data_IF_078460724023
#
_entry.id   IF_078460724023
#
_cell.length_a   1.000
_cell.length_b   1.000
_cell.length_c   1.000
_cell.angle_alpha   90.00
_cell.angle_beta   90.00
_cell.angle_gamma   90.00
#
_symmetry.space_group_name_H-M   'P 1'
#
loop_
_entity.id
_entity.type
_entity.pdbx_description
1 polymer ?
#
# COMPACT_ATOMS: atom_id res chain seq x y z
N UNK A 1 7.89 -1.40 23.24
CA UNK A 1 8.65 -1.01 22.34
C UNK A 1 9.65 -2.49 21.37
N UNK A 2 9.88 -1.86 20.11
CA UNK A 2 9.90 -2.54 18.93
C UNK A 2 11.18 -2.27 18.21
N UNK A 3 11.81 -2.85 17.57
CA UNK A 3 13.00 -2.02 17.01
C UNK A 3 13.02 -2.89 15.67
N UNK A 4 13.34 -1.82 14.22
CA UNK A 4 13.40 -2.02 12.84
C UNK A 4 15.00 -1.56 12.65
N UNK A 5 14.74 -2.37 11.54
CA UNK A 5 16.35 -2.29 10.71
C UNK A 5 15.87 -0.19 10.12
N UNK A 6 17.35 0.16 9.92
CA UNK A 6 17.34 1.48 9.40
C UNK A 6 16.79 1.40 8.04
N UNK A 7 16.34 2.79 7.38
CA UNK A 7 15.35 2.88 6.37
C UNK A 7 14.53 2.31 6.06
N UNK A 8 13.80 1.17 6.94
CA UNK A 8 12.88 0.96 7.21
C UNK A 8 11.39 1.37 7.20
N UNK A 9 11.62 1.84 8.00
CA UNK A 9 10.34 2.95 8.39
C UNK A 9 9.72 4.18 7.30
N UNK A 10 11.30 4.66 6.98
CA UNK A 10 11.17 5.28 5.11
C UNK A 10 10.64 4.66 4.33
N UNK A 11 10.73 3.52 4.05
CA UNK A 11 10.29 2.47 3.30
C UNK A 11 9.47 2.06 3.44
N UNK A 12 8.42 1.75 4.52
CA UNK A 12 7.26 1.30 4.82
C UNK A 12 6.34 3.06 4.38
N UNK A 13 6.03 4.31 5.00
CA UNK A 13 5.64 5.46 5.03
C UNK A 13 5.44 5.74 3.52
N UNK A 14 6.94 5.74 2.94
CA UNK A 14 6.95 5.89 1.18
C UNK A 14 6.02 4.96 0.35
N UNK A 15 5.78 3.85 0.42
CA UNK A 15 5.02 2.87 -0.36
C UNK A 15 3.71 2.78 0.04
N UNK A 16 3.40 3.40 1.33
CA UNK A 16 1.55 3.31 1.41
C UNK A 16 1.21 5.05 1.38
N UNK A 17 1.95 5.96 1.86
CA UNK A 17 1.39 7.45 1.93
C UNK A 17 0.84 7.64 0.78
N UNK A 18 0.76 6.89 -0.40
CA UNK A 18 0.53 7.71 -2.04
C UNK A 18 -0.90 7.28 -1.91
N UNK A 19 -0.93 6.22 -1.52
CA UNK A 19 -2.54 5.40 -1.10
C UNK A 19 -3.28 5.77 0.21
N UNK A 20 -3.28 7.08 0.87
CA UNK A 20 -4.00 7.65 1.77
C UNK A 20 -5.30 8.80 1.22
N UNK A 21 -6.55 8.06 1.61
CA UNK A 21 -7.49 9.25 1.32
C UNK A 21 -6.78 10.55 1.51
N UNK A 22 -7.58 11.53 0.58
CA UNK A 22 -7.87 12.92 0.44
C UNK A 22 -8.68 13.46 1.62
N UNK A 23 -8.58 15.57 1.50
CA UNK A 23 -9.20 15.35 3.04
C UNK A 23 -10.82 15.39 2.93
N UNK A 24 -10.70 15.62 1.54
CA UNK A 24 -12.44 14.91 0.78
C UNK A 24 -13.36 13.60 0.78
N UNK A 25 -12.41 12.90 1.16
CA UNK A 25 -12.63 11.03 1.45
C UNK A 25 -13.45 11.06 3.33
N UNK A 26 -13.79 9.99 3.04
CA UNK A 26 -14.06 9.74 5.15
C UNK A 26 -12.78 9.62 5.65
N UNK A 27 -13.01 9.88 6.97
CA UNK A 27 -11.83 10.30 7.54
C UNK A 27 -11.42 9.18 7.75
N UNK A 28 -12.15 7.67 7.74
CA UNK A 28 -11.29 6.28 8.01
C UNK A 28 -10.38 6.22 7.02
N UNK A 29 -10.10 6.59 5.98
CA UNK A 29 -9.54 5.94 4.77
C UNK A 29 -8.01 7.32 4.81
N UNK A 30 -8.15 8.21 5.79
CA UNK A 30 -7.41 9.62 5.51
C UNK A 30 -6.09 9.24 6.85
N UNK A 31 -5.92 8.00 6.65
CA UNK A 31 -4.72 7.71 7.50
C UNK A 31 -3.81 6.73 6.92
N UNK A 32 -2.45 6.37 7.90
CA UNK A 32 -1.67 5.22 7.39
C UNK A 32 -1.69 4.36 8.93
N UNK A 33 -2.75 2.76 9.39
CA UNK A 33 -2.53 2.04 10.20
C UNK A 33 -1.33 1.12 10.41
N UNK A 34 -0.67 1.16 11.30
CA UNK A 34 0.71 0.38 12.06
C UNK A 34 -0.15 -0.45 12.62
N UNK A 35 0.02 -1.87 11.99
CA UNK A 35 -0.11 -3.21 12.92
C UNK A 35 1.23 -3.74 13.28
N UNK A 36 1.64 -4.09 14.61
CA UNK A 36 2.47 -4.96 15.03
C UNK A 36 1.65 -6.30 15.21
N UNK A 37 2.41 -7.10 14.91
CA UNK A 37 1.95 -8.71 15.27
C UNK A 37 2.95 -9.81 16.29
N UNK A 38 3.68 -8.76 16.67
CA UNK A 38 4.67 -9.78 17.56
C UNK A 38 6.13 -9.83 16.82
N UNK A 39 6.11 -9.98 15.29
CA UNK A 39 7.16 -10.71 14.25
C UNK A 39 7.47 -9.46 13.52
N UNK A 40 6.05 -9.23 13.27
CA UNK A 40 6.58 -7.83 11.40
C UNK A 40 5.57 -6.59 12.35
N UNK A 41 5.82 -5.46 11.64
CA UNK A 41 5.44 -4.25 11.67
C UNK A 41 4.72 -4.12 10.33
N UNK A 42 3.54 -3.92 9.70
CA UNK A 42 2.69 -3.57 8.92
C UNK A 42 2.42 -1.65 8.82
N UNK A 43 2.59 -1.32 7.64
CA UNK A 43 1.70 0.01 7.41
C UNK A 43 0.79 0.02 6.17
N UNK A 44 -0.18 0.38 6.41
CA UNK A 44 -1.14 0.59 5.94
C UNK A 44 -2.12 1.20 5.11
N UNK A 45 -2.26 1.30 3.99
CA UNK A 45 -3.16 2.95 3.77
C UNK A 45 -4.00 1.93 2.23
N UNK A 46 -5.49 3.26 2.29
CA UNK A 46 -6.22 2.81 1.54
C UNK A 46 -6.84 4.01 0.95
N UNK A 47 -7.33 4.22 -0.47
CA UNK A 47 -8.26 5.59 -0.80
C UNK A 47 -9.03 4.59 -1.16
N UNK A 48 -9.93 4.01 -1.32
CA UNK A 48 -10.82 2.96 -1.53
C UNK A 48 -10.68 2.57 -3.04
N UNK A 49 -9.91 3.13 -3.84
CA UNK A 49 -9.75 2.96 -4.96
C UNK A 49 -8.11 1.75 -5.36
N UNK A 50 -7.11 2.14 -4.43
CA UNK A 50 -6.20 1.31 -4.11
C UNK A 50 -6.05 1.05 -2.53
N UNK A 51 -5.59 0.20 -2.36
CA UNK A 51 -5.22 -0.40 -0.79
C UNK A 51 -3.35 -0.89 -0.78
N UNK A 52 -2.56 -0.65 -0.31
CA UNK A 52 -1.21 -0.97 -0.31
C UNK A 52 -0.98 -0.96 1.59
N UNK A 53 -0.16 -2.55 1.31
CA UNK A 53 0.62 -3.05 2.71
C UNK A 53 1.41 -3.60 2.76
N UNK A 54 3.01 -2.48 3.27
CA UNK A 54 3.78 -2.70 3.44
C UNK A 54 4.41 -3.23 4.49
N UNK A 55 5.60 -4.34 5.03
CA UNK A 55 6.04 -4.86 5.71
C UNK A 55 7.44 -4.61 5.96
N UNK A 56 8.15 -5.33 7.43
CA UNK A 56 9.07 -5.42 7.93
C UNK A 56 8.86 -6.45 8.92
N UNK A 57 10.54 -6.90 9.13
CA UNK A 57 10.39 -7.70 9.94
C UNK A 57 10.91 -7.11 11.49
N UNK A 58 10.63 -6.94 12.42
CA UNK A 58 11.15 -6.57 13.63
C UNK A 58 12.65 -7.17 14.03
N UNK A 59 13.07 -6.71 14.63
CA UNK A 59 14.68 -6.96 14.36
C UNK A 59 14.96 -7.44 16.67
N UNK A 60 14.40 -6.68 16.78
CA UNK A 60 14.50 -6.63 19.05
C UNK A 60 13.38 -5.71 19.18
N UNK A 61 12.63 -6.06 20.39
CA UNK A 61 12.10 -5.69 21.79
C UNK A 61 10.67 -6.80 21.65
N UNK A 62 9.89 -6.47 22.26
CA UNK A 62 9.18 -7.57 22.98
C UNK A 62 7.77 -7.35 23.56
N UNK A 63 7.48 -6.16 22.54
CA UNK A 63 6.39 -5.41 23.16
C UNK A 63 5.43 -6.75 22.58
N UNK A 64 4.01 -6.71 22.97
CA UNK A 64 3.26 -6.66 22.85
C UNK A 64 2.14 -6.85 21.50
N UNK A 65 1.49 -7.51 20.35
CA UNK A 65 0.86 -6.98 19.32
C UNK A 65 -0.27 -5.69 19.92
N UNK A 66 -0.05 -4.34 18.75
CA UNK A 66 -0.41 -3.52 18.59
C UNK A 66 -0.87 -3.29 17.42
N UNK A 67 -2.25 -1.78 17.57
CA UNK A 67 -2.25 -1.39 16.64
C UNK A 67 -2.01 0.32 16.69
N UNK A 68 -1.88 1.00 15.70
CA UNK A 68 -1.43 2.40 16.07
C UNK A 68 -1.86 2.94 14.68
N UNK A 69 -2.70 4.59 15.05
CA UNK A 69 -3.41 5.06 13.64
C UNK A 69 -2.56 6.75 13.64
N UNK A 70 -1.93 7.00 12.25
CA UNK A 70 -1.91 7.66 12.08
C UNK A 70 -2.37 9.17 10.92
N UNK A 71 -3.19 9.88 11.05
CA UNK A 71 -3.93 10.49 10.44
C UNK A 71 -3.02 11.43 9.46
N UNK A 72 -3.72 11.44 8.55
CA UNK A 72 -3.29 12.35 7.34
C UNK A 72 -2.44 13.79 7.71
N UNK A 73 -3.02 14.17 8.85
CA UNK A 73 -2.19 15.91 9.13
C UNK A 73 -1.00 15.78 9.64
N UNK A 74 -0.77 14.37 10.44
CA UNK A 74 0.30 13.83 11.30
C UNK A 74 1.74 13.67 10.29
N UNK A 75 0.97 12.70 8.59
CA UNK A 75 1.87 12.32 7.82
C UNK A 75 2.97 13.46 7.61
N UNK A 76 3.22 14.38 7.18
CA UNK A 76 4.23 15.60 7.27
C UNK A 76 4.93 15.58 8.45
N UNK A 77 4.60 15.75 9.44
CA UNK A 77 5.39 15.35 10.54
C UNK A 77 6.11 13.87 10.87
N UNK A 78 5.65 13.35 10.83
CA UNK A 78 5.57 11.78 10.55
C UNK A 78 7.05 11.78 9.65
N UNK A 79 7.23 12.01 8.53
CA UNK A 79 7.97 12.50 7.10
C UNK A 79 9.02 12.86 8.17
N UNK A 80 9.24 14.41 8.33
CA UNK A 80 10.08 14.86 8.58
C UNK A 80 10.92 14.04 9.71
N UNK A 81 9.94 13.50 10.82
CA UNK A 81 11.05 12.48 12.02
C UNK A 81 11.56 11.84 11.25
N UNK A 82 10.53 10.53 10.66
CA UNK A 82 11.91 9.66 9.65
C UNK A 82 13.29 10.23 9.62
N UNK A 83 13.04 11.22 8.23
CA UNK A 83 14.15 11.92 7.84
C UNK A 83 15.32 12.19 8.95
N UNK A 84 14.91 12.71 9.99
CA UNK A 84 15.93 13.17 11.19
C UNK A 84 16.42 11.19 11.63
N UNK A 85 15.80 10.44 11.66
CA UNK A 85 16.07 9.35 12.33
C UNK A 85 16.92 8.21 10.97
N UNK A 86 16.58 8.43 10.05
CA UNK A 86 16.66 7.59 8.70
C UNK A 86 18.39 6.85 8.74
N UNK A 87 19.59 7.63 9.68
CA UNK A 87 20.76 7.00 9.62
C UNK A 87 20.66 5.72 10.35
N UNK A 88 19.94 5.19 10.70
CA UNK A 88 19.91 3.74 11.67
C UNK A 88 19.16 3.26 12.25
N UNK A 89 18.94 2.17 13.17
CA UNK A 89 17.99 1.40 13.56
C UNK A 89 16.68 2.39 14.11
N UNK A 90 15.73 2.20 14.26
CA UNK A 90 14.81 3.16 14.67
C UNK A 90 13.71 2.15 15.74
N UNK A 91 13.59 2.48 16.72
CA UNK A 91 13.01 1.82 18.16
C UNK A 91 11.55 2.48 18.19
N UNK A 92 10.28 1.73 18.29
CA UNK A 92 9.10 2.41 18.22
C UNK A 92 8.23 1.95 19.41
N UNK A 93 8.46 3.20 19.82
CA UNK A 93 7.08 2.93 21.17
C UNK A 93 5.47 3.23 21.08
N UNK A 94 4.62 2.77 21.89
CA UNK A 94 3.47 3.01 21.06
C UNK A 94 2.68 3.69 23.06
N UNK A 95 2.33 4.80 23.13
CA UNK A 95 1.22 4.99 23.65
C UNK A 95 0.00 4.79 23.64
N UNK A 96 -1.07 5.27 24.36
CA UNK A 96 -2.55 5.68 24.07
C UNK A 96 -3.08 6.44 22.98
N UNK A 97 -2.10 7.69 22.91
CA UNK A 97 -2.47 8.56 22.24
C UNK A 97 -0.86 9.43 21.60
N UNK A 98 -0.13 8.52 21.34
CA UNK A 98 1.01 9.07 20.31
C UNK A 98 2.26 7.53 20.31
N UNK A 99 2.83 7.71 18.81
CA UNK A 99 4.08 6.65 18.40
C UNK A 99 5.19 7.40 18.54
N UNK A 100 5.73 6.57 19.39
CA UNK A 100 7.00 7.87 19.68
C UNK A 100 8.19 6.76 19.22
N UNK A 101 9.42 7.76 17.90
CA UNK A 101 9.96 7.23 17.50
C UNK A 101 11.54 7.41 18.46
N UNK A 102 12.24 6.75 18.21
CA UNK A 102 13.58 7.07 18.78
C UNK A 102 14.79 6.50 18.05
N UNK A 103 15.66 7.19 17.38
CA UNK A 103 16.95 6.68 16.84
C UNK A 103 18.31 6.46 17.57
N UNK A 104 19.13 5.85 17.49
CA UNK A 104 20.65 5.34 17.75
C UNK A 104 21.08 6.12 18.52
N UNK A 105 21.09 7.52 18.00
CA UNK A 105 21.65 9.09 18.94
C UNK A 105 20.80 9.73 19.94
N UNK A 106 19.75 9.13 20.36
CA UNK A 106 18.84 9.97 21.38
C UNK A 106 17.89 10.57 20.73
N UNK A 107 17.21 10.85 19.26
CA UNK A 107 16.27 11.62 19.01
C UNK A 107 15.49 11.10 19.83
N UNK A 108 14.32 11.94 20.17
CA UNK A 108 12.89 11.08 20.32
C UNK A 108 11.71 12.21 19.91
N UNK A 109 11.07 11.23 19.07
CA UNK A 109 9.91 12.73 18.28
C UNK A 109 9.00 11.79 18.63
N UNK A 110 8.06 12.39 18.97
CA UNK A 110 6.42 12.07 19.41
C UNK A 110 5.30 12.13 18.02
N UNK A 111 4.67 11.23 17.57
CA UNK A 111 3.62 11.86 16.64
C UNK A 111 2.42 11.29 17.30
N UNK A 112 1.58 12.06 17.48
CA UNK A 112 0.14 12.31 17.96
C UNK A 112 -0.57 10.69 16.75
N UNK A 113 -1.35 9.79 17.62
CA UNK A 113 -1.85 8.87 17.51
C UNK A 113 -3.72 9.43 17.06
N UNK A 114 -4.15 9.13 15.90
CA UNK A 114 -5.63 9.67 16.17
C UNK A 114 -6.43 8.87 17.07
N UNK A 115 -6.90 9.21 18.44
CA UNK A 115 -7.53 8.24 19.08
C UNK A 115 -9.42 7.50 18.62
N UNK A 116 -9.61 8.55 17.75
CA UNK A 116 -11.21 8.87 17.12
C UNK A 116 -11.16 7.88 15.61
N UNK A 117 -9.83 7.61 15.21
CA UNK A 117 -9.32 6.43 13.70
C UNK A 117 -10.34 5.36 13.63
N UNK A 118 -10.62 4.31 13.21
CA UNK A 118 -10.91 3.32 12.95
C UNK A 118 -10.13 2.68 11.75
N UNK A 119 -9.43 1.31 12.16
CA UNK A 119 -8.89 0.88 11.02
C UNK A 119 -9.90 0.60 9.98
N UNK A 120 -9.66 1.06 8.78
CA UNK A 120 -10.54 1.22 7.52
C UNK A 120 -11.01 -0.13 7.17
N UNK A 121 -10.30 -1.04 7.33
CA UNK A 121 -10.77 -2.59 6.66
C UNK A 121 -9.98 -3.56 7.28
N UNK A 122 -10.14 -4.92 7.40
CA UNK A 122 -9.39 -5.68 7.65
C UNK A 122 -8.32 -6.19 6.28
N UNK A 123 -6.99 -6.13 5.85
CA UNK A 123 -6.76 -6.27 4.55
C UNK A 123 -5.90 -7.75 4.57
N UNK A 124 -5.83 -8.35 5.36
CA UNK A 124 -5.80 -9.56 5.48
C UNK A 124 -6.77 -10.71 5.29
N UNK A 125 -8.32 -10.12 5.55
CA UNK A 125 -9.14 -11.01 5.26
C UNK A 125 -9.65 -10.42 3.83
N UNK A 126 -9.49 -9.62 3.22
CA UNK A 126 -9.67 -9.16 1.84
C UNK A 126 -8.07 -9.39 0.86
N UNK A 127 -7.35 -9.30 1.07
CA UNK A 127 -6.61 -9.97 0.08
C UNK A 127 -5.38 -11.49 0.58
N UNK A 128 -5.47 -12.03 1.22
CA UNK A 128 -4.79 -13.14 1.54
C UNK A 128 -5.55 -14.00 1.04
N UNK A 129 -7.12 -14.01 0.76
CA UNK A 129 -7.78 -15.39 -0.13
C UNK A 129 -7.73 -15.18 -1.50
N UNK A 130 -7.11 -13.76 -2.10
CA UNK A 130 -7.23 -12.96 -3.29
C UNK A 130 -5.67 -14.37 -4.31
N UNK A 131 -5.05 -13.73 -2.94
CA UNK A 131 -3.47 -14.61 -2.98
C UNK A 131 -3.52 -16.17 -3.71
N UNK A 132 -4.41 -16.76 -3.03
CA UNK A 132 -4.74 -17.98 -3.81
C UNK A 132 -5.30 -18.20 -4.81
N UNK A 133 -5.50 -17.29 -5.57
CA UNK A 133 -6.21 -17.46 -6.72
C UNK A 133 -5.35 -17.16 -8.04
N UNK A 134 -5.01 -18.14 -9.34
CA UNK A 134 -4.65 -17.71 -10.39
C UNK A 134 -5.08 -16.10 -10.67
N UNK A 135 -4.02 -15.65 -11.97
CA UNK A 135 -4.28 -14.79 -13.34
C UNK A 135 -5.66 -15.26 -13.53
N UNK A 136 -6.20 -13.83 -13.89
CA UNK A 136 -7.57 -14.27 -14.18
C UNK A 136 -7.24 -14.31 -16.05
N UNK A 137 -7.84 -15.14 -17.21
CA UNK A 137 -7.92 -14.66 -17.89
C UNK A 137 -8.50 -13.81 -18.86
N UNK A 138 -8.60 -12.55 -17.82
CA UNK A 138 -9.71 -11.78 -18.73
C UNK A 138 -8.54 -10.35 -18.61
N UNK A 139 -8.71 -9.09 -19.60
CA UNK A 139 -8.73 -7.83 -19.59
C UNK A 139 -9.09 -7.19 -18.36
N UNK A 140 -8.33 -6.38 -17.74
CA UNK A 140 -8.17 -4.98 -16.86
C UNK A 140 -8.65 -3.98 -16.91
N UNK A 141 -9.41 -3.01 -17.00
CA UNK A 141 -9.25 -1.35 -17.37
C UNK A 141 -8.74 -0.98 -16.05
N UNK A 142 -7.88 0.23 -16.05
CA UNK A 142 -7.44 0.27 -14.81
C UNK A 142 -7.38 2.28 -15.15
N UNK A 143 -7.63 2.79 -13.90
CA UNK A 143 -7.37 4.07 -14.23
C UNK A 143 -6.13 4.70 -13.84
N UNK A 144 -5.35 5.23 -14.71
CA UNK A 144 -4.09 5.71 -15.32
C UNK A 144 -3.23 6.86 -13.89
N UNK A 145 -4.71 7.37 -13.27
CA UNK A 145 -3.88 8.19 -12.56
C UNK A 145 -3.65 7.56 -10.97
N UNK A 146 -3.75 6.46 -10.65
CA UNK A 146 -3.54 5.49 -9.66
C UNK A 146 -1.84 5.24 -10.03
N UNK A 147 -1.33 4.98 -11.42
CA UNK A 147 0.10 4.18 -11.40
C UNK A 147 1.04 5.09 -11.23
N UNK A 148 0.68 6.35 -10.83
CA UNK A 148 1.84 6.81 -9.42
C UNK A 148 2.11 6.77 -8.91
N UNK A 149 0.85 5.97 -8.20
CA UNK A 149 1.13 5.06 -6.62
C UNK A 149 2.06 4.50 -6.03
N UNK A 150 2.34 3.37 -7.31
CA UNK A 150 3.27 2.15 -7.45
C UNK A 150 4.52 2.71 -7.63
N UNK A 151 4.54 3.62 -7.83
CA UNK A 151 6.60 3.99 -8.04
C UNK A 151 7.64 3.95 -7.95
N UNK A 152 7.14 3.71 -6.67
CA UNK A 152 8.27 3.65 -4.64
C UNK A 152 8.58 2.01 -4.66
N UNK A 153 7.50 1.18 -5.30
CA UNK A 153 7.69 -0.41 -5.05
C UNK A 153 9.11 -0.82 -4.94
N UNK A 154 9.49 -2.04 -4.80
CA UNK A 154 10.81 -2.91 -5.15
C UNK A 154 10.54 -3.30 -6.20
N UNK A 155 11.70 -3.66 -6.99
CA UNK A 155 11.47 -4.60 -8.15
C UNK A 155 12.40 -5.81 -7.80
N UNK A 156 11.32 -6.91 -8.62
CA UNK A 156 10.47 -6.74 -9.19
C UNK A 156 9.15 -6.76 -8.81
N UNK A 157 8.00 -6.31 -9.65
CA UNK A 157 6.59 -6.22 -9.21
C UNK A 157 6.22 -7.14 -10.00
N UNK A 158 5.09 -7.67 -9.78
CA UNK A 158 4.18 -8.28 -10.11
C UNK A 158 2.93 -8.30 -10.30
N UNK A 159 1.92 -7.96 -11.18
CA UNK A 159 0.83 -7.90 -11.69
C UNK A 159 -0.19 -8.30 -12.07
N UNK A 160 -1.70 -9.08 -11.60
CA UNK A 160 -2.45 -9.65 -12.10
C UNK A 160 -3.81 -9.65 -11.74
N UNK A 161 -5.14 -9.59 -12.64
CA UNK A 161 -6.35 -9.33 -12.14
C UNK A 161 -6.39 -11.27 -11.17
N UNK A 162 -7.68 -11.05 -10.54
CA UNK A 162 -8.32 -11.74 -9.94
C UNK A 162 -9.43 -12.44 -10.30
N UNK A 163 -9.92 -11.52 -11.51
CA UNK A 163 -11.27 -11.43 -12.34
C UNK A 163 -11.98 -10.83 -12.92
N UNK A 164 -13.04 -10.87 -13.50
CA UNK A 164 -13.92 -9.76 -14.24
C UNK A 164 -14.26 -8.92 -12.92
N UNK A 165 -14.28 -7.36 -12.75
CA UNK A 165 -14.71 -6.62 -11.98
C UNK A 165 -14.21 -6.86 -10.57
N UNK A 166 -13.25 -7.89 -10.28
CA UNK A 166 -12.35 -7.97 -8.76
C UNK A 166 -11.14 -7.31 -9.20
N UNK A 167 -10.56 -6.86 -7.38
CA UNK A 167 -9.27 -5.84 -7.25
C UNK A 167 -8.14 -6.69 -8.08
N UNK A 168 -7.28 -6.20 -9.01
CA UNK A 168 -5.72 -6.68 -9.29
C UNK A 168 -5.01 -6.62 -8.60
N UNK A 169 -4.42 -7.45 -8.27
CA UNK A 169 -3.23 -7.91 -7.00
C UNK A 169 -1.88 -7.28 -7.63
N UNK A 170 -0.97 -6.74 -6.63
CA UNK A 170 0.27 -6.33 -6.58
C UNK A 170 1.00 -6.50 -5.71
N UNK A 171 2.23 -7.04 -6.44
CA UNK A 171 3.07 -8.29 -5.07
C UNK A 171 4.60 -7.34 -5.77
N UNK A 172 4.97 -6.86 -4.60
CA UNK A 172 6.93 -6.65 -4.66
C UNK A 172 7.68 -7.37 -3.12
N UNK A 173 8.53 -7.04 -2.69
CA UNK A 173 9.64 -7.48 -2.00
C UNK A 173 8.84 -6.90 -0.67
N UNK A 174 8.62 -7.93 0.36
CA UNK A 174 8.05 -7.01 1.42
C UNK A 174 6.67 -5.94 1.40
N UNK A 175 5.82 -6.52 0.09
CA UNK A 175 4.67 -5.24 -0.41
C UNK A 175 3.81 -5.92 -1.03
N UNK A 176 2.42 -5.39 -0.35
CA UNK A 176 1.09 -6.10 -0.87
C UNK A 176 -0.06 -5.11 -1.47
N UNK A 177 0.19 -5.13 -2.88
CA UNK A 177 -1.08 -4.07 -3.22
C UNK A 177 -1.98 -4.52 -3.66
N UNK A 178 -3.53 -3.81 -3.77
CA UNK A 178 -4.88 -4.15 -4.99
C UNK A 178 -5.23 -2.47 -5.44
N UNK A 179 -5.71 -2.95 -6.53
CA UNK A 179 -6.35 -1.82 -7.39
C UNK A 179 -7.67 -2.31 -7.84
N UNK A 180 -8.65 -1.23 -7.68
CA UNK A 180 -9.97 -1.72 -8.16
C UNK A 180 -9.52 -1.06 -9.49
N UNK A 181 -10.19 -1.94 -10.62
CA UNK A 181 -11.08 -1.85 -11.67
C UNK A 181 -11.80 -1.01 -12.34
N UNK A 182 -11.61 -0.11 -13.19
CA UNK A 182 -12.79 0.57 -13.63
C UNK A 182 -13.96 -0.18 -14.25
N UNK A 183 -15.07 -0.40 -13.98
CA UNK A 183 -16.76 -0.89 -14.18
C UNK A 183 -16.76 -0.78 -15.52
N UNK A 184 -16.60 -2.34 -16.29
CA UNK A 184 -17.05 -2.10 -17.88
C UNK A 184 -18.39 -1.05 -18.42
N UNK A 185 -18.43 0.15 -18.34
CA UNK A 185 -19.56 0.74 -18.88
C UNK A 185 -19.59 1.64 -19.38
N UNK A 186 -19.49 1.87 -20.57
CA UNK A 186 -19.45 3.21 -21.55
C UNK A 186 -18.29 3.18 -22.09
N UNK A 187 -17.27 3.90 -21.78
CA UNK A 187 -16.14 4.31 -22.84
C UNK A 187 -15.42 2.79 -22.95
N UNK A 188 -15.37 2.04 -21.91
CA UNK A 188 -14.90 0.87 -22.24
C UNK A 188 -14.71 0.35 -23.14
N UNK A 189 -16.30 0.37 -23.12
CA UNK A 189 -16.53 -0.77 -24.64
C UNK A 189 -16.60 -0.63 -25.81
N UNK A 190 -16.38 1.13 -25.90
CA UNK A 190 -16.02 2.11 -27.29
C UNK A 190 -14.36 1.55 -27.18
N UNK A 191 -12.95 1.83 -26.10
CA UNK A 191 -12.61 0.94 -26.12
C UNK A 191 -11.70 -0.02 -26.69
N UNK A 192 -12.72 -1.35 -26.23
CA UNK A 192 -12.91 -2.49 -27.09
C UNK A 192 -13.33 -2.58 -28.48
N UNK A 193 -13.96 -2.20 -28.96
CA UNK A 193 -14.29 -1.91 -30.50
C UNK A 193 -12.70 -0.95 -31.23
N UNK A 194 -11.95 -0.28 -30.72
CA UNK A 194 -10.82 0.16 -31.42
C UNK A 194 -9.75 -1.63 -30.85
N UNK A 195 -9.82 -1.75 -29.56
CA UNK A 195 -8.84 -2.37 -29.93
C UNK A 195 -9.17 -3.84 -30.80
N UNK A 196 -10.46 -4.07 -31.01
CA UNK A 196 -10.44 -4.84 -32.17
C UNK A 196 -10.08 -4.78 -33.98
N UNK A 197 -10.19 -3.15 -33.84
CA UNK A 197 -9.72 -2.39 -34.95
C UNK A 197 -8.02 -2.67 -35.53
N UNK A 198 -7.53 -2.40 -34.01
CA UNK A 198 -5.97 -2.36 -34.44
C UNK A 198 -5.55 -4.11 -34.49
N UNK A 199 -6.65 -4.79 -34.34
CA UNK A 199 -6.18 -6.87 -34.14
C UNK A 199 -6.48 -6.94 -36.07
N UNK A 200 -7.30 -6.05 -36.20
CA UNK A 200 -7.50 -6.19 -37.94
C UNK A 200 -6.14 -5.50 -38.66
N UNK A 201 -5.38 -4.49 -38.41
CA UNK A 201 -3.94 -4.15 -38.53
C UNK A 201 -2.96 -4.80 -38.05
N UNK A 202 -3.02 -6.16 -37.80
CA UNK A 202 -2.19 -7.28 -38.06
C UNK A 202 -1.84 -7.84 -39.38
N UNK A 203 -0.53 -7.26 -39.57
CA UNK A 203 -0.23 -8.03 -41.03
C UNK A 203 -0.56 -9.60 -41.04
N UNK A 204 -1.56 -9.79 -42.09
CA UNK A 204 -1.16 -11.19 -42.59
C UNK A 204 -0.68 -11.71 -43.05
N UNK A 205 0.26 -12.22 -41.69
CA UNK A 205 1.12 -13.13 -41.86
C UNK A 205 0.89 -14.83 -41.92
N UNK A 206 0.51 -14.53 -43.66
CA UNK A 206 -0.08 -16.25 -44.27
C UNK A 206 0.23 -15.83 -45.53
N UNK A 207 1.11 -16.52 -46.12
CA UNK A 207 1.69 -17.16 -47.21
C UNK A 207 2.30 -16.48 -47.75
N UNK A 208 3.80 -16.59 -47.50
CA UNK A 208 5.17 -17.02 -48.00
C UNK A 208 5.83 -18.08 -47.36
N UNK A 209 6.45 -18.74 -48.00
CA UNK A 209 7.69 -19.93 -47.13
C UNK A 209 6.80 -20.60 -46.75
#
# INVERSE_FOLDING_TARGET
MITIADHTLSRLVSQTRPHVGNLIDAEAVQCITFDHDGQHLYAMATNRFTLAVSRTLVTGGSDEPWSAIVHRQQLPEMAAAIKLLDTGTVHIERTADQMILSGARGHRIAIDLSPYAKVPLDWRKLMLPSLEKPAAAVQTAMDPKFFGAWKNLPKPVQMWSTGEGRMSLIVAADFLGAQMPIRREGEDVALRQELDSWKAAAPTLAAAA
#
